data_IF_669411951233
#
_entry.id   IF_669411951233
#
_cell.length_a   1.000
_cell.length_b   1.000
_cell.length_c   1.000
_cell.angle_alpha   90.00
_cell.angle_beta   90.00
_cell.angle_gamma   90.00
#
_symmetry.space_group_name_H-M   'P 1'
#
loop_
_entity.id
_entity.type
_entity.pdbx_description
1 polymer ?
#
# COMPACT_ATOMS: atom_id res chain seq x y z
N UNK A 1 59.13 2.69 -30.80
CA UNK A 1 57.67 2.50 -31.90
C UNK A 1 57.65 1.79 -31.63
N UNK A 2 55.91 1.58 -30.49
CA UNK A 2 55.12 0.18 -30.36
C UNK A 2 54.44 -0.08 -31.71
N UNK A 3 53.91 -1.24 -32.04
CA UNK A 3 52.51 -1.42 -31.83
C UNK A 3 52.79 -3.20 -30.98
N UNK A 4 51.64 -3.62 -30.07
CA UNK A 4 50.50 -3.42 -30.62
C UNK A 4 49.10 -4.54 -30.29
N UNK A 5 48.69 -5.12 -29.64
CA UNK A 5 47.83 -6.30 -29.28
C UNK A 5 47.33 -5.69 -28.13
N UNK A 6 45.85 -5.69 -28.30
CA UNK A 6 45.28 -5.32 -27.05
C UNK A 6 44.68 -6.30 -26.18
N UNK A 7 44.19 -6.36 -24.84
CA UNK A 7 43.44 -6.98 -24.67
C UNK A 7 42.15 -6.58 -23.99
N UNK A 8 41.13 -7.46 -23.89
CA UNK A 8 40.18 -7.43 -23.60
C UNK A 8 39.29 -6.53 -23.17
N UNK A 9 37.94 -6.24 -23.72
CA UNK A 9 36.93 -5.24 -22.79
C UNK A 9 35.88 -5.96 -21.61
N UNK A 10 35.94 -5.41 -20.58
CA UNK A 10 35.16 -5.63 -19.67
C UNK A 10 34.05 -4.70 -19.39
N UNK A 11 32.44 -5.12 -19.87
CA UNK A 11 31.52 -4.87 -19.36
C UNK A 11 30.95 -3.58 -18.90
N UNK A 12 30.18 -3.48 -20.15
CA UNK A 12 29.10 -1.88 -19.45
C UNK A 12 28.22 -2.72 -18.74
N UNK A 13 28.26 -1.71 -17.78
CA UNK A 13 27.17 -1.70 -16.82
C UNK A 13 26.65 -0.47 -17.05
N UNK A 14 25.94 -0.18 -18.09
CA UNK A 14 25.10 1.51 -18.12
C UNK A 14 24.32 1.39 -17.32
N UNK A 15 24.56 2.22 -16.44
CA UNK A 15 23.92 2.91 -14.58
C UNK A 15 23.26 3.72 -15.51
N UNK A 16 21.80 3.80 -16.05
CA UNK A 16 21.21 4.57 -16.40
C UNK A 16 20.41 5.92 -15.77
N UNK A 17 20.51 6.94 -15.28
CA UNK A 17 20.18 7.92 -14.49
C UNK A 17 21.45 8.85 -13.98
N UNK A 18 21.26 10.02 -14.65
CA UNK A 18 21.44 11.63 -14.55
C UNK A 18 21.29 12.26 -13.61
N UNK A 19 22.02 12.80 -12.83
CA UNK A 19 21.69 13.60 -11.93
C UNK A 19 21.77 15.28 -12.24
N UNK A 20 21.96 16.49 -13.21
CA UNK A 20 22.19 17.73 -13.96
C UNK A 20 22.91 18.06 -12.26
N UNK A 21 24.21 18.59 -12.47
CA UNK A 21 24.66 19.83 -12.03
C UNK A 21 24.17 20.36 -10.97
N UNK A 22 24.60 19.94 -9.60
CA UNK A 22 24.03 21.11 -8.70
C UNK A 22 25.69 21.45 -7.32
N UNK A 23 26.29 20.64 -7.98
CA UNK A 23 27.59 20.67 -6.99
C UNK A 23 29.00 21.39 -7.54
N UNK A 24 28.69 22.47 -8.52
CA UNK A 24 30.16 22.68 -9.41
C UNK A 24 30.29 23.90 -8.57
N UNK A 25 30.28 24.72 -7.48
CA UNK A 25 30.52 25.98 -7.29
C UNK A 25 30.70 26.04 -5.57
N UNK A 26 30.59 24.81 -4.82
CA UNK A 26 31.09 24.99 -3.27
C UNK A 26 32.23 24.70 -2.78
N UNK A 27 33.37 24.25 -3.98
CA UNK A 27 35.07 23.35 -3.47
C UNK A 27 35.70 23.98 -4.10
N UNK A 28 35.62 25.05 -4.25
CA UNK A 28 36.99 26.16 -4.57
C UNK A 28 37.61 26.51 -3.08
N UNK A 29 37.99 26.15 -1.68
CA UNK A 29 38.85 26.11 -1.13
C UNK A 29 38.44 25.67 0.28
N UNK A 30 39.65 24.84 1.24
CA UNK A 30 40.23 24.57 2.03
C UNK A 30 39.57 22.71 2.08
N UNK A 31 40.41 22.27 2.73
CA UNK A 31 40.48 20.54 3.58
C UNK A 31 39.59 19.28 2.16
N UNK A 32 40.69 18.37 1.98
CA UNK A 32 39.84 17.34 1.41
C UNK A 32 39.91 16.31 2.55
N UNK A 33 38.46 16.71 3.67
CA UNK A 33 37.60 15.36 4.28
C UNK A 33 36.86 14.93 2.63
N UNK A 34 36.73 13.51 2.62
CA UNK A 34 36.16 12.88 1.85
C UNK A 34 34.28 13.39 1.76
N UNK A 35 34.31 14.01 1.13
CA UNK A 35 32.43 14.09 1.45
C UNK A 35 31.85 13.18 0.71
N UNK A 36 31.08 12.60 2.01
CA UNK A 36 30.99 11.10 2.24
C UNK A 36 29.22 11.62 1.07
N UNK A 37 29.48 10.79 0.09
CA UNK A 37 28.34 11.30 -1.34
C UNK A 37 27.02 10.30 -0.80
N UNK A 38 26.77 11.03 0.07
CA UNK A 38 25.07 10.63 0.47
C UNK A 38 23.81 10.38 -0.85
N UNK A 39 23.68 9.31 -1.27
CA UNK A 39 23.00 8.96 -2.40
C UNK A 39 21.88 8.45 -1.75
N UNK A 40 20.72 10.05 -2.03
CA UNK A 40 19.45 9.56 -1.30
C UNK A 40 18.83 9.03 -2.12
N UNK A 41 18.78 7.17 -1.93
CA UNK A 41 18.12 6.81 -2.78
C UNK A 41 16.37 6.90 -2.63
N UNK A 42 15.48 7.79 -2.99
CA UNK A 42 14.09 7.03 -3.08
C UNK A 42 13.46 6.01 -2.84
N UNK A 43 13.75 5.52 -1.94
CA UNK A 43 13.72 3.83 -1.85
C UNK A 43 11.68 3.98 -1.50
N UNK A 44 10.97 3.47 -1.96
CA UNK A 44 9.52 3.42 -2.83
C UNK A 44 9.53 2.21 -1.48
N UNK A 45 7.93 2.03 -0.64
CA UNK A 45 7.49 0.89 -0.35
C UNK A 45 7.09 -0.19 -1.69
N UNK A 46 7.63 -1.45 -1.52
CA UNK A 46 6.98 -2.80 -2.24
C UNK A 46 6.76 -4.07 -1.30
N UNK A 47 5.99 -4.07 -1.41
CA UNK A 47 5.88 -5.08 -0.23
C UNK A 47 5.72 -6.29 -1.14
N UNK A 48 5.80 -7.73 -0.36
CA UNK A 48 6.17 -8.99 -1.10
C UNK A 48 4.51 -9.41 -1.42
N UNK A 49 3.47 -9.27 -0.67
CA UNK A 49 2.26 -9.35 -0.88
C UNK A 49 1.08 -7.77 -0.70
N UNK A 50 0.47 -7.64 -1.63
CA UNK A 50 0.05 -6.15 -1.70
C UNK A 50 -1.31 -6.20 -1.23
N UNK A 51 -1.53 -5.79 0.33
CA UNK A 51 -2.88 -6.15 0.77
C UNK A 51 -3.62 -4.94 0.01
N UNK A 52 -2.82 -3.94 -0.07
CA UNK A 52 -3.62 -3.17 -0.97
C UNK A 52 -5.00 -3.57 -2.06
N UNK A 53 -4.41 -4.51 -3.11
CA UNK A 53 -5.08 -4.97 -4.42
C UNK A 53 -5.83 -6.23 -3.29
N UNK A 54 -5.92 -6.59 -2.54
CA UNK A 54 -6.45 -7.48 -1.62
C UNK A 54 -7.61 -6.32 -1.24
N UNK A 55 -7.72 -5.57 -0.35
CA UNK A 55 -8.78 -4.88 -0.22
C UNK A 55 -9.98 -4.19 -1.18
N UNK A 56 -9.38 -3.72 -1.90
CA UNK A 56 -9.93 -3.69 -3.39
C UNK A 56 -10.78 -4.39 -3.82
N UNK A 57 -9.85 -5.68 -4.54
CA UNK A 57 -10.85 -6.96 -4.27
C UNK A 57 -12.24 -7.75 -3.24
N UNK A 58 -11.81 -7.09 -2.09
CA UNK A 58 -12.40 -7.72 -1.61
C UNK A 58 -14.34 -6.60 -1.47
N UNK A 59 -13.64 -5.53 -1.67
CA UNK A 59 -14.65 -4.23 -1.24
C UNK A 59 -15.79 -4.78 -2.86
N UNK A 60 -14.89 -4.97 -3.99
CA UNK A 60 -15.51 -5.34 -5.27
C UNK A 60 -16.63 -6.39 -4.94
N UNK A 61 -15.66 -7.27 -4.55
CA UNK A 61 -16.86 -9.11 -4.79
C UNK A 61 -17.45 -8.58 -3.69
N UNK A 62 -17.41 -8.10 -2.26
CA UNK A 62 -18.70 -7.31 -1.26
C UNK A 62 -19.70 -7.19 -1.75
N UNK A 63 -19.46 -6.07 -2.72
CA UNK A 63 -20.54 -5.16 -3.06
C UNK A 63 -21.15 -5.95 -4.37
N UNK A 64 -20.39 -6.54 -5.37
CA UNK A 64 -21.31 -7.22 -5.80
C UNK A 64 -21.75 -8.44 -5.92
N UNK A 65 -21.55 -9.17 -4.64
CA UNK A 65 -22.43 -9.94 -3.96
C UNK A 65 -23.56 -9.55 -3.07
N UNK A 66 -23.78 -8.38 -2.83
CA UNK A 66 -24.86 -7.50 -2.30
C UNK A 66 -25.96 -7.40 -3.36
N UNK A 67 -25.34 -6.94 -3.73
CA UNK A 67 -26.73 -6.65 -5.67
C UNK A 67 -27.10 -7.71 -6.30
N UNK A 68 -25.93 -9.39 -6.36
CA UNK A 68 -26.81 -10.44 -6.96
C UNK A 68 -27.66 -10.67 -5.74
N UNK A 69 -27.58 -10.92 -4.07
CA UNK A 69 -28.36 -11.76 -3.26
C UNK A 69 -29.49 -10.50 -3.04
N UNK A 70 -29.48 -9.09 -3.34
CA UNK A 70 -30.51 -8.39 -2.86
C UNK A 70 -31.34 -7.98 -4.05
N UNK A 71 -30.84 -8.84 -4.97
CA UNK A 71 -32.09 -8.09 -6.78
C UNK A 71 -32.98 -10.06 -6.46
N UNK A 72 -31.89 -11.06 -6.30
CA UNK A 72 -32.47 -12.32 -5.83
C UNK A 72 -34.01 -12.39 -5.29
N UNK A 73 -35.44 -12.52 -6.17
CA UNK A 73 -36.28 -12.89 -5.18
C UNK A 73 -36.66 -13.96 -5.65
N UNK A 74 -36.94 -14.45 -3.87
CA UNK A 74 -37.37 -16.25 -4.10
C UNK A 74 -38.68 -16.18 -3.03
N UNK A 75 -39.65 -17.03 -3.26
CA UNK A 75 -41.03 -16.82 -2.60
C UNK A 75 -39.99 -18.24 -1.13
N UNK A 76 -41.37 -17.14 0.11
CA UNK A 76 -41.13 -18.12 1.49
C UNK A 76 -40.03 -17.43 2.00
N UNK A 77 -39.35 -17.94 3.48
CA UNK A 77 -38.72 -18.14 3.98
C UNK A 77 -37.34 -17.73 3.41
N UNK A 78 -36.76 -18.27 2.37
CA UNK A 78 -35.46 -18.27 1.66
C UNK A 78 -35.33 -16.31 1.40
N UNK A 79 -36.44 -15.92 1.07
CA UNK A 79 -36.10 -14.15 0.48
C UNK A 79 -35.30 -13.32 2.04
N UNK A 80 -35.87 -14.11 2.68
CA UNK A 80 -35.74 -13.06 4.36
C UNK A 80 -33.61 -13.75 4.60
N UNK A 81 -33.76 -14.83 4.20
CA UNK A 81 -32.37 -15.28 4.60
C UNK A 81 -31.45 -14.67 3.62
N UNK A 82 -31.71 -14.82 2.57
CA UNK A 82 -30.78 -13.98 1.29
C UNK A 82 -30.78 -12.85 1.31
N UNK A 83 -31.92 -11.84 1.76
CA UNK A 83 -31.66 -10.36 2.34
C UNK A 83 -30.74 -10.13 3.16
N UNK A 84 -31.01 -10.90 4.60
CA UNK A 84 -29.78 -10.99 5.23
C UNK A 84 -28.18 -11.34 4.91
N UNK A 85 -28.43 -12.28 4.66
CA UNK A 85 -26.71 -12.53 3.28
C UNK A 85 -26.66 -11.32 3.14
N UNK A 86 -27.26 -10.92 2.09
CA UNK A 86 -26.96 -9.57 1.30
C UNK A 86 -26.50 -8.66 2.14
N UNK A 87 -27.08 -8.38 3.07
CA UNK A 87 -26.46 -6.97 4.12
C UNK A 87 -25.12 -7.34 5.04
N UNK A 88 -24.97 -8.67 5.64
CA UNK A 88 -23.93 -9.26 6.30
C UNK A 88 -22.78 -9.51 5.18
N UNK A 89 -22.72 -9.78 4.01
CA UNK A 89 -21.71 -9.57 3.08
C UNK A 89 -21.65 -8.39 3.05
N UNK A 90 -22.37 -7.69 2.83
CA UNK A 90 -21.77 -5.75 2.80
C UNK A 90 -20.67 -5.43 3.38
N UNK A 91 -21.63 -5.60 5.17
CA UNK A 91 -20.92 -5.36 6.17
C UNK A 91 -19.45 -5.88 6.83
N UNK A 92 -19.60 -7.17 5.74
CA UNK A 92 -18.57 -8.26 6.65
C UNK A 92 -17.42 -7.73 5.37
N UNK A 93 -17.65 -7.03 4.03
CA UNK A 93 -16.66 -6.85 3.12
C UNK A 93 -16.26 -5.73 3.11
N UNK A 94 -16.78 -4.63 3.93
CA UNK A 94 -16.58 -2.93 4.09
C UNK A 94 -15.40 -3.43 5.20
N UNK A 95 -15.71 -4.20 6.16
CA UNK A 95 -15.00 -4.36 7.60
C UNK A 95 -13.57 -4.56 6.83
N UNK A 96 -13.63 -5.65 6.00
CA UNK A 96 -11.84 -6.60 5.61
C UNK A 96 -11.57 -5.72 4.65
N UNK A 97 -12.12 -4.74 4.16
CA UNK A 97 -11.31 -4.03 3.21
C UNK A 97 -10.71 -3.09 4.26
N UNK A 98 -11.11 -2.29 5.28
CA UNK A 98 -10.76 -1.73 6.28
C UNK A 98 -8.95 -2.22 6.79
N UNK A 99 -9.49 -3.63 7.43
CA UNK A 99 -8.48 -4.36 7.69
C UNK A 99 -7.76 -4.33 7.33
N UNK A 100 -7.48 -4.65 5.68
CA UNK A 100 -6.36 -5.07 4.52
C UNK A 100 -5.79 -3.67 4.77
N UNK A 101 -6.59 -2.96 4.28
CA UNK A 101 -5.83 -1.26 4.40
C UNK A 101 -5.23 -1.17 5.56
N UNK A 102 -5.95 -1.52 6.93
CA UNK A 102 -4.51 -1.23 8.09
C UNK A 102 -3.60 -2.03 8.34
N UNK A 103 -3.58 -3.19 7.23
CA UNK A 103 -2.66 -4.26 7.27
C UNK A 103 -1.35 -3.78 6.41
N UNK A 104 -2.08 -2.85 5.58
CA UNK A 104 -0.94 -2.51 4.27
C UNK A 104 -0.52 -0.99 5.07
N UNK A 105 -1.10 -0.48 5.70
CA UNK A 105 -0.63 1.40 6.28
C UNK A 105 0.48 0.56 7.78
N UNK A 106 0.17 -0.27 8.59
CA UNK A 106 1.21 -1.15 9.13
C UNK A 106 2.60 -1.49 8.66
N UNK A 107 2.50 -2.15 7.64
CA UNK A 107 3.89 -2.74 7.29
C UNK A 107 4.40 -1.24 6.08
N UNK A 108 3.81 -0.40 5.54
CA UNK A 108 3.86 0.83 5.04
C UNK A 108 4.87 1.55 6.30
N UNK A 109 4.28 1.74 7.53
CA UNK A 109 4.70 2.39 8.28
C UNK A 109 6.23 2.17 9.01
N UNK A 110 5.99 0.64 9.11
CA UNK A 110 7.43 0.02 9.65
C UNK A 110 8.70 -0.23 8.60
N UNK A 111 8.45 -0.13 7.55
CA UNK A 111 9.35 0.41 6.61
C UNK A 111 9.88 1.56 6.58
N UNK A 112 8.94 2.84 6.66
CA UNK A 112 9.61 3.78 6.62
C UNK A 112 10.13 4.24 7.94
N UNK A 113 9.83 4.02 9.05
CA UNK A 113 10.67 3.56 10.30
C UNK A 113 12.18 2.86 10.05
N UNK A 114 12.11 2.01 9.62
CA UNK A 114 13.54 1.11 9.19
C UNK A 114 14.48 1.66 8.04
N UNK A 115 13.48 2.89 7.14
CA UNK A 115 14.42 3.26 6.17
C UNK A 115 14.59 4.90 6.74
N UNK A 116 14.57 5.27 8.02
CA UNK A 116 14.80 6.47 8.63
C UNK A 116 13.42 7.64 7.96
N UNK A 117 12.40 7.07 7.23
CA UNK A 117 11.45 8.27 6.92
C UNK A 117 10.71 8.25 7.94
N UNK A 118 9.75 9.69 7.34
CA UNK A 118 8.45 9.66 8.53
C UNK A 118 7.53 8.65 8.22
N UNK A 119 7.25 7.93 9.65
CA UNK A 119 5.79 7.13 9.09
C UNK A 119 4.24 7.81 9.79
N UNK A 120 4.26 8.96 10.19
CA UNK A 120 3.45 9.60 10.12
C UNK A 120 2.09 9.54 9.89
N UNK A 121 1.85 9.90 8.68
CA UNK A 121 1.08 9.37 7.36
C UNK A 121 0.34 8.44 7.21
N UNK A 122 1.40 7.14 7.18
CA UNK A 122 1.09 5.87 7.28
C UNK A 122 0.32 5.07 9.00
N UNK A 123 0.91 5.51 10.00
CA UNK A 123 0.16 5.44 10.93
C UNK A 123 -1.18 6.11 11.22
N UNK A 124 -1.34 7.42 10.45
CA UNK A 124 -3.02 8.10 10.75
C UNK A 124 -3.84 7.61 9.87
N UNK A 125 -2.86 6.69 8.85
CA UNK A 125 -4.06 6.06 7.69
C UNK A 125 -4.73 4.80 8.65
N UNK A 126 -3.68 4.13 9.38
CA UNK A 126 -3.88 3.15 9.20
C UNK A 126 -4.79 2.99 11.11
N UNK A 127 -4.62 4.08 11.61
CA UNK A 127 -5.65 4.59 12.74
C UNK A 127 -6.96 4.76 11.79
N UNK A 128 -7.10 5.26 11.15
CA UNK A 128 -8.58 6.25 10.29
C UNK A 128 -9.46 4.73 9.74
N UNK A 129 -8.67 3.73 9.15
CA UNK A 129 -9.48 2.65 8.53
C UNK A 129 -9.25 1.89 10.25
N UNK A 130 -9.10 1.49 11.31
CA UNK A 130 -9.58 0.88 12.38
C UNK A 130 -10.91 1.40 12.84
N UNK A 131 -10.30 2.78 12.84
CA UNK A 131 -11.96 3.69 13.68
C UNK A 131 -12.96 3.53 12.62
N UNK A 132 -12.94 3.57 11.43
CA UNK A 132 -14.03 3.17 10.17
C UNK A 132 -14.46 1.75 10.15
N UNK A 133 -13.40 1.32 10.76
CA UNK A 133 -14.21 -0.54 10.46
C UNK A 133 -14.68 -0.48 11.65
N UNK A 134 -14.36 0.06 12.95
CA UNK A 134 -15.25 -0.06 14.08
C UNK A 134 -16.54 0.50 14.26
N UNK A 135 -16.61 1.92 13.43
CA UNK A 135 -17.84 2.43 13.12
C UNK A 135 -18.67 1.20 12.41
N UNK A 136 -18.50 0.88 11.25
CA UNK A 136 -19.00 -0.45 10.52
C UNK A 136 -19.40 -1.09 11.07
N UNK A 137 -18.62 -2.13 12.60
CA UNK A 137 -19.21 -3.19 13.38
C UNK A 137 -20.34 -2.52 14.15
N UNK A 138 -20.71 -1.55 14.41
CA UNK A 138 -21.44 -0.58 15.80
C UNK A 138 -22.74 -0.70 14.91
N UNK A 139 -22.44 0.43 13.23
CA UNK A 139 -23.56 0.58 12.61
C UNK A 139 -24.29 -0.99 12.01
N UNK A 140 -23.35 -1.87 12.12
CA UNK A 140 -24.18 -3.24 11.80
C UNK A 140 -24.51 -4.15 12.53
N UNK A 141 -23.98 -4.07 13.54
CA UNK A 141 -24.94 -4.49 14.84
C UNK A 141 -26.19 -3.63 15.44
N UNK A 142 -26.30 -2.37 15.26
CA UNK A 142 -27.06 -1.91 15.83
C UNK A 142 -28.57 -2.13 14.60
N UNK A 143 -28.11 -1.52 13.35
CA UNK A 143 -29.32 -3.00 12.27
C UNK A 143 -29.34 -4.46 12.51
N UNK A 144 -28.96 -5.26 12.50
CA UNK A 144 -29.06 -6.61 12.82
C UNK A 144 -30.10 -6.69 14.07
N UNK A 145 -29.97 -5.85 15.12
CA UNK A 145 -30.66 -6.12 15.86
C UNK A 145 -31.86 -4.99 16.53
N UNK A 146 -31.95 -4.16 15.21
CA UNK A 146 -33.25 -3.64 14.96
C UNK A 146 -34.21 -3.57 14.08
N UNK A 147 -33.81 -5.30 13.10
CA UNK A 147 -34.29 -5.67 12.23
C UNK A 147 -34.84 -7.04 12.82
#
# INVERSE_FOLDING_TARGET
>A
MQPGVGPEKPNQTQFSGQPQYINQQIQQSQGAFPQQQIIIINAKYQPSFNFRYLSYAVFGLGITAYFILSNMRTDGDIDQYLRFLSEATCCLSIILTFVFDAVFYKGKADWQSTTGQSNTGSITGMVFDILFAGLVIIFGFMWFIGD
#
